data_IF_979573668479
#
_entry.id   IF_979573668479
#
_cell.length_a   1.000
_cell.length_b   1.000
_cell.length_c   1.000
_cell.angle_alpha   90.00
_cell.angle_beta   90.00
_cell.angle_gamma   90.00
#
_symmetry.space_group_name_H-M   'P 1'
#
loop_
_entity.id
_entity.type
_entity.pdbx_description
1 polymer ?
#
# COMPACT_ATOMS: atom_id res chain seq x y z
N UNK A 1 -15.60 18.09 -6.70
CA UNK A 1 -16.20 17.73 -5.03
C UNK A 1 -14.36 16.97 -5.00
N UNK A 2 -14.44 17.66 -3.60
CA UNK A 2 -12.65 17.47 -2.97
C UNK A 2 -13.19 16.64 -2.08
N UNK A 3 -11.87 15.34 -2.32
CA UNK A 3 -12.23 14.62 -1.41
C UNK A 3 -10.54 14.47 -0.15
N UNK A 4 -11.18 14.54 1.01
CA UNK A 4 -9.62 14.18 2.05
C UNK A 4 -9.23 13.11 1.90
N UNK A 5 -8.23 12.79 1.56
CA UNK A 5 -7.80 10.91 1.59
C UNK A 5 -6.49 11.18 2.49
N UNK A 6 -6.17 10.35 3.80
CA UNK A 6 -5.10 9.87 4.14
C UNK A 6 -4.36 8.89 3.73
N UNK A 7 -3.42 8.90 2.81
CA UNK A 7 -2.39 7.90 1.97
C UNK A 7 -1.50 6.91 2.70
N UNK A 8 -1.75 7.05 4.21
CA UNK A 8 -1.12 5.70 4.95
C UNK A 8 -1.42 5.98 6.26
N UNK A 9 -1.99 5.16 6.93
CA UNK A 9 -2.21 5.11 8.58
C UNK A 9 -2.08 3.97 8.73
N UNK A 10 -1.15 4.09 10.32
CA UNK A 10 -0.94 2.89 11.18
C UNK A 10 -0.71 3.12 12.49
N UNK A 11 -1.66 2.67 13.19
CA UNK A 11 -1.95 2.68 14.94
C UNK A 11 -2.61 1.46 15.00
N UNK A 12 -2.69 1.50 16.20
CA UNK A 12 -3.53 1.01 17.50
C UNK A 12 -5.21 1.09 17.03
N UNK A 13 -6.06 0.45 16.46
CA UNK A 13 -7.75 0.60 15.66
C UNK A 13 -8.61 0.17 16.98
N UNK A 14 -9.02 1.00 16.66
CA UNK A 14 -10.33 1.23 17.82
C UNK A 14 -11.70 2.33 17.08
N UNK A 15 -12.35 2.27 17.73
CA UNK A 15 -13.80 3.14 17.10
C UNK A 15 -13.45 4.47 17.50
N UNK A 16 -12.70 4.78 18.90
CA UNK A 16 -12.33 6.61 18.91
C UNK A 16 -11.64 6.73 17.63
N UNK A 17 -10.56 6.20 17.39
CA UNK A 17 -9.77 6.28 15.91
C UNK A 17 -10.52 6.68 14.90
N UNK A 18 -11.47 5.46 14.42
CA UNK A 18 -12.46 5.82 13.56
C UNK A 18 -13.29 6.93 13.49
N UNK A 19 -14.06 7.17 14.92
CA UNK A 19 -14.55 8.63 15.04
C UNK A 19 -13.53 9.70 14.95
N UNK A 20 -12.87 9.97 15.26
CA UNK A 20 -10.90 11.14 15.20
C UNK A 20 -11.60 11.13 13.33
N UNK A 21 -11.04 10.09 12.86
CA UNK A 21 -10.93 10.03 11.22
C UNK A 21 -12.42 10.86 10.68
N UNK A 22 -13.46 10.26 11.17
CA UNK A 22 -14.63 10.80 10.84
C UNK A 22 -14.74 12.19 10.98
N UNK A 23 -14.53 12.80 12.03
CA UNK A 23 -14.69 14.25 12.39
C UNK A 23 -13.56 15.32 11.78
N UNK A 24 -12.30 14.07 11.63
CA UNK A 24 -11.25 15.32 10.53
C UNK A 24 -12.16 15.32 9.40
N UNK A 25 -13.20 14.64 8.69
CA UNK A 25 -13.70 14.47 7.89
C UNK A 25 -12.94 14.42 6.73
N UNK A 26 -12.26 13.03 6.99
CA UNK A 26 -11.97 12.12 6.30
C UNK A 26 -12.93 10.78 5.00
N UNK A 27 -12.37 10.73 4.00
CA UNK A 27 -13.31 10.26 2.93
C UNK A 27 -12.85 8.78 2.83
N UNK A 28 -11.07 8.71 2.76
CA UNK A 28 -10.51 7.96 2.83
C UNK A 28 -9.52 7.59 3.35
N UNK A 29 -9.20 6.09 3.57
CA UNK A 29 -7.80 6.23 4.65
C UNK A 29 -6.96 4.70 3.83
N UNK A 30 -6.10 4.35 3.62
CA UNK A 30 -4.78 3.80 3.27
C UNK A 30 -4.09 3.20 4.35
N UNK A 31 -4.89 1.88 4.77
CA UNK A 31 -4.44 1.67 5.82
C UNK A 31 -3.40 0.09 6.03
N UNK A 32 -1.83 0.00 6.79
CA UNK A 32 -1.11 -0.64 6.59
C UNK A 32 -1.67 -2.27 7.40
N UNK A 33 -1.85 -3.27 6.68
CA UNK A 33 -2.55 -4.65 7.21
C UNK A 33 -1.62 -5.79 7.05
N UNK A 34 -0.42 -5.54 6.03
CA UNK A 34 0.93 -6.45 6.38
C UNK A 34 2.59 -5.65 6.69
N UNK A 35 3.39 -6.27 7.35
CA UNK A 35 4.24 -5.78 7.45
C UNK A 35 5.73 -6.88 7.00
N UNK A 36 5.00 -7.98 7.74
CA UNK A 36 6.28 -9.32 7.54
C UNK A 36 5.66 -10.24 7.29
N UNK A 37 4.31 -10.35 7.94
CA UNK A 37 2.96 -11.79 7.96
C UNK A 37 3.56 -12.30 6.40
N UNK A 38 3.15 -13.59 6.74
CA UNK A 38 2.99 -14.55 5.13
C UNK A 38 1.52 -14.70 5.10
N UNK A 39 1.00 -15.33 4.01
CA UNK A 39 -0.46 -15.51 3.70
C UNK A 39 -1.29 -15.68 4.40
N UNK A 40 -0.88 -16.65 5.48
CA UNK A 40 -1.64 -17.28 6.45
C UNK A 40 -2.09 -16.20 7.81
N UNK A 41 -0.98 -15.50 8.39
CA UNK A 41 -0.96 -14.74 9.13
C UNK A 41 -2.05 -13.47 8.48
N UNK A 42 -1.59 -12.73 6.86
CA UNK A 42 -2.15 -11.83 6.70
C UNK A 42 -3.70 -12.17 6.88
N UNK A 43 -4.39 -13.48 5.94
CA UNK A 43 -5.78 -13.71 6.72
C UNK A 43 -6.38 -13.75 7.71
N UNK A 44 -5.60 -13.89 8.79
CA UNK A 44 -5.73 -13.65 10.23
C UNK A 44 -6.32 -11.83 10.51
N UNK A 45 -5.29 -11.16 9.80
CA UNK A 45 -5.75 -9.58 9.34
C UNK A 45 -6.15 -9.29 9.20
N UNK A 46 -7.20 -9.87 7.66
CA UNK A 46 -8.05 -9.52 7.21
C UNK A 46 -9.35 -9.85 8.18
N UNK A 47 -9.64 -10.93 8.77
CA UNK A 47 -10.39 -11.75 9.96
C UNK A 47 -10.63 -10.43 10.97
N UNK A 48 -9.35 -10.23 11.39
CA UNK A 48 -9.73 -8.98 12.57
C UNK A 48 -10.33 -7.61 11.94
N UNK A 49 -9.97 -7.23 10.67
CA UNK A 49 -10.35 -6.28 9.91
C UNK A 49 -11.95 -5.98 9.44
N UNK A 50 -12.30 -7.75 9.37
CA UNK A 50 -14.07 -7.89 9.55
C UNK A 50 -14.47 -8.10 10.18
N UNK A 51 -14.14 -8.05 11.69
CA UNK A 51 -15.00 -7.67 13.09
C UNK A 51 -15.06 -6.13 13.30
N UNK A 52 -13.66 -5.36 12.89
CA UNK A 52 -13.82 -3.62 12.96
C UNK A 52 -14.99 -3.51 11.86
N UNK A 53 -15.16 -3.86 10.65
CA UNK A 53 -16.36 -3.06 10.17
C UNK A 53 -17.43 -3.56 10.22
N UNK A 54 -17.73 -4.49 11.36
CA UNK A 54 -18.62 -5.10 11.70
C UNK A 54 -19.55 -4.35 12.62
N UNK A 55 -18.35 -4.42 13.63
CA UNK A 55 -18.72 -3.37 14.56
C UNK A 55 -19.23 -1.77 14.43
N UNK A 56 -18.31 -1.31 13.54
CA UNK A 56 -18.49 0.18 13.23
C UNK A 56 -18.49 0.44 11.79
N UNK A 57 -19.54 -0.29 11.51
CA UNK A 57 -20.73 -0.23 10.14
C UNK A 57 -20.84 1.15 10.13
N UNK A 58 -20.83 2.38 10.95
CA UNK A 58 -21.93 3.71 10.99
C UNK A 58 -20.94 4.32 10.65
N UNK A 59 -19.13 3.64 10.65
CA UNK A 59 -18.20 5.04 10.62
C UNK A 59 -17.28 4.11 9.39
N UNK A 60 -16.98 3.47 9.41
CA UNK A 60 -16.19 2.74 8.41
C UNK A 60 -16.64 1.42 7.52
N UNK A 61 -15.94 1.84 6.27
CA UNK A 61 -15.87 -0.05 5.55
C UNK A 61 -15.01 -0.22 4.59
N UNK A 62 -15.15 -1.52 3.90
CA UNK A 62 -13.90 -1.78 3.12
C UNK A 62 -13.92 -0.91 1.55
N UNK A 63 -13.09 0.25 1.36
CA UNK A 63 -12.84 0.40 0.22
C UNK A 63 -11.66 -0.50 -0.83
N UNK A 64 -12.65 -1.03 -2.19
CA UNK A 64 -12.36 -1.78 -3.12
C UNK A 64 -11.87 -1.17 -4.23
N UNK A 65 -12.31 0.35 -4.71
CA UNK A 65 -12.41 0.92 -5.83
C UNK A 65 -12.14 2.87 -5.45
N UNK A 66 -12.29 3.47 -6.70
CA UNK A 66 -12.61 4.91 -6.37
C UNK A 66 -14.45 5.28 -6.28
N UNK A 67 -15.16 4.42 -6.35
CA UNK A 67 -16.91 4.56 -6.34
C UNK A 67 -16.65 4.67 -5.13
N UNK A 68 -15.84 3.84 -3.98
CA UNK A 68 -16.48 3.66 -2.63
C UNK A 68 -15.77 5.02 -1.88
N UNK A 69 -15.01 5.61 -2.20
CA UNK A 69 -14.18 7.35 -1.90
C UNK A 69 -15.77 8.28 -2.03
N UNK A 70 -16.56 8.27 -3.38
CA UNK A 70 -17.51 8.65 -3.44
C UNK A 70 -18.73 8.52 -2.63
N UNK A 71 -18.71 7.19 -2.29
CA UNK A 71 -19.87 6.04 -1.56
C UNK A 71 -19.89 6.87 -0.27
N UNK A 72 -18.68 6.62 0.01
CA UNK A 72 -18.14 7.51 1.92
C UNK A 72 -17.87 8.50 2.22
N UNK A 73 -18.00 9.49 1.08
CA UNK A 73 -18.30 10.85 1.22
C UNK A 73 -19.97 10.87 1.42
N UNK A 74 -20.82 10.87 0.94
CA UNK A 74 -22.03 10.69 0.44
C UNK A 74 -22.70 9.98 1.73
N UNK A 75 -21.84 9.10 2.24
CA UNK A 75 -22.72 7.96 3.35
C UNK A 75 -22.07 8.50 4.81
N UNK A 76 -21.10 9.46 4.77
CA UNK A 76 -20.05 10.34 5.83
C UNK A 76 -19.91 9.12 6.65
N UNK A 77 -19.06 8.44 5.87
CA UNK A 77 -18.23 7.26 6.19
C UNK A 77 -17.11 7.27 6.11
N UNK A 78 -15.88 6.80 6.54
CA UNK A 78 -14.55 6.52 5.93
C UNK A 78 -14.78 4.79 5.32
N UNK A 79 -13.77 4.88 3.89
CA UNK A 79 -13.57 3.83 2.99
C UNK A 79 -12.15 3.37 3.54
N UNK A 80 -11.66 2.13 4.30
CA UNK A 80 -10.56 1.96 4.33
C UNK A 80 -9.97 0.99 3.30
N UNK A 81 -8.65 1.23 2.67
CA UNK A 81 -8.27 0.68 1.62
C UNK A 81 -7.15 -0.37 2.39
N UNK A 82 -6.77 -1.38 2.16
CA UNK A 82 -5.62 -2.24 2.88
C UNK A 82 -4.65 -2.07 1.94
N UNK A 83 -3.75 -2.08 2.83
CA UNK A 83 -2.08 -2.07 2.05
C UNK A 83 -1.11 -2.76 2.39
N UNK A 84 0.50 -3.44 2.27
CA UNK A 84 1.04 -3.77 2.27
C UNK A 84 2.29 -3.21 2.81
N UNK A 85 3.13 -2.82 3.66
CA UNK A 85 4.30 -2.08 3.20
C UNK A 85 5.44 -3.07 3.27
N UNK A 86 5.27 -4.14 2.50
CA UNK A 86 5.84 -5.45 1.97
C UNK A 86 5.45 -6.01 1.31
N UNK A 87 5.83 -7.24 0.74
CA UNK A 87 5.43 -8.34 -0.17
C UNK A 87 5.29 -9.44 -0.01
N UNK A 88 5.57 -9.86 1.61
CA UNK A 88 5.65 -11.03 2.22
C UNK A 88 4.51 -12.06 1.91
N UNK A 89 3.13 -11.67 2.30
CA UNK A 89 2.24 -12.86 1.71
C UNK A 89 2.09 -12.69 0.54
N UNK A 90 3.11 -12.39 -0.37
CA UNK A 90 2.66 -13.85 -2.07
C UNK A 90 4.44 -14.56 -2.17
N UNK A 91 4.75 -14.46 -1.00
CA UNK A 91 5.72 -15.64 -0.84
C UNK A 91 6.54 -15.92 -2.08
N UNK A 92 6.56 -17.12 -3.05
CA UNK A 92 7.55 -16.94 -4.10
C UNK A 92 6.48 -17.58 -4.95
N UNK A 93 5.15 -17.21 -4.71
CA UNK A 93 3.60 -17.70 -5.63
C UNK A 93 3.29 -16.55 -5.94
N UNK A 94 3.43 -16.01 -7.32
CA UNK A 94 2.78 -15.15 -7.90
C UNK A 94 1.11 -14.90 -8.11
N UNK A 95 0.27 -16.39 -8.30
CA UNK A 95 -0.84 -16.79 -7.93
C UNK A 95 -1.45 -15.91 -6.74
N UNK A 96 -0.78 -16.10 -5.53
CA UNK A 96 -1.29 -15.26 -4.39
C UNK A 96 -1.56 -13.59 -4.37
N UNK A 97 -0.90 -13.16 -5.30
CA UNK A 97 -1.15 -11.55 -5.83
C UNK A 97 -2.61 -11.69 -6.30
N UNK A 98 -3.33 -12.36 -6.99
CA UNK A 98 -4.56 -12.53 -7.46
C UNK A 98 -5.59 -12.66 -6.16
N UNK A 99 -5.13 -13.53 -5.32
CA UNK A 99 -5.37 -13.92 -3.58
C UNK A 99 -5.42 -12.60 -2.83
N UNK A 100 -4.72 -11.87 -2.58
CA UNK A 100 -4.52 -11.19 -1.28
C UNK A 100 -5.58 -9.89 -2.26
N UNK A 101 -5.52 -9.61 -3.48
CA UNK A 101 -6.30 -8.78 -3.63
C UNK A 101 -7.80 -8.77 -3.52
N UNK A 102 -8.49 -10.34 -3.89
CA UNK A 102 -9.65 -10.49 -4.32
C UNK A 102 -9.73 -10.11 -2.18
N UNK A 103 -8.95 -10.69 -1.68
CA UNK A 103 -9.29 -9.41 -0.15
C UNK A 103 -9.58 -8.88 0.10
N UNK A 104 -9.05 -7.77 -0.40
CA UNK A 104 -9.09 -6.15 -0.49
C UNK A 104 -7.82 -5.53 -0.24
N UNK A 105 -6.33 -6.20 -0.91
CA UNK A 105 -5.55 -5.30 -1.31
C UNK A 105 -5.60 -4.30 -1.97
N UNK A 106 -5.27 -3.15 -2.06
CA UNK A 106 -4.95 -2.30 -3.16
C UNK A 106 -3.81 -1.73 -3.44
N UNK A 107 -3.26 -1.57 -2.52
CA UNK A 107 -1.26 -0.95 -2.51
C UNK A 107 -0.91 -2.27 -1.95
N UNK A 108 0.28 -2.57 -2.47
CA UNK A 108 1.75 -3.36 -2.01
C UNK A 108 2.92 -2.56 -2.18
N UNK A 109 3.91 -2.83 -1.19
CA UNK A 109 5.29 -2.18 -1.55
C UNK A 109 6.08 -3.36 -1.78
N UNK A 110 6.82 -3.27 -3.04
CA UNK A 110 7.95 -4.47 -3.27
C UNK A 110 8.84 -4.81 -2.46
N UNK A 111 9.31 -4.10 -1.40
CA UNK A 111 10.14 -4.30 -0.04
C UNK A 111 9.45 -3.30 1.18
N UNK A 112 10.46 -3.96 2.27
CA UNK A 112 10.50 -2.79 3.71
C UNK A 112 11.49 -2.72 3.80
N UNK A 113 12.33 -1.46 3.48
CA UNK A 113 14.05 -1.65 4.05
C UNK A 113 14.63 -2.63 3.06
N UNK A 114 15.19 -3.80 3.33
CA UNK A 114 15.83 -4.25 2.79
C UNK A 114 14.98 -4.84 1.52
N UNK A 115 16.83 -5.72 1.18
CA UNK A 115 16.08 -6.65 -0.08
C UNK A 115 14.92 -7.64 0.28
N UNK A 116 13.96 -7.80 -0.91
CA UNK A 116 12.71 -8.91 -0.93
C UNK A 116 12.93 -9.73 -2.06
N UNK A 117 12.17 -10.49 -2.28
CA UNK A 117 12.01 -11.43 -3.23
C UNK A 117 12.23 -10.94 -5.05
N UNK A 118 11.43 -9.38 -4.66
CA UNK A 118 10.78 -8.47 -5.76
C UNK A 118 11.72 -7.50 -5.89
N UNK A 119 12.49 -7.03 -5.28
CA UNK A 119 13.33 -5.61 -5.80
C UNK A 119 14.12 -5.24 -4.62
N UNK A 120 15.39 -4.31 -4.60
CA UNK A 120 16.07 -3.96 -3.35
C UNK A 120 15.50 -3.28 -2.73
N UNK A 121 15.38 -2.64 -1.00
CA UNK A 121 15.20 -2.04 -0.31
C UNK A 121 16.08 -0.91 -0.25
N UNK A 122 15.50 0.69 0.60
CA UNK A 122 15.94 1.64 0.52
C UNK A 122 17.75 1.75 1.78
N UNK A 123 17.59 0.93 2.51
CA UNK A 123 18.57 0.45 3.43
C UNK A 123 19.94 -0.59 3.15
N UNK A 124 19.72 -1.08 1.96
CA UNK A 124 20.43 -2.02 1.11
C UNK A 124 21.75 -1.04 0.85
N UNK A 125 22.95 -1.69 1.22
CA UNK A 125 24.35 -0.95 0.25
C UNK A 125 24.51 -1.44 -0.87
N UNK A 126 23.72 -2.20 -1.50
CA UNK A 126 23.83 -2.32 -3.12
C UNK A 126 22.37 -2.28 -3.82
N UNK A 127 22.11 -1.55 -4.48
CA UNK A 127 20.96 -1.75 -5.07
C UNK A 127 20.84 -1.89 -6.28
N UNK A 128 20.07 -3.27 -6.36
CA UNK A 128 20.18 -4.51 -7.24
C UNK A 128 19.36 -4.02 -8.23
N UNK A 129 17.83 -2.96 -8.22
CA UNK A 129 16.84 -2.62 -8.96
C UNK A 129 16.05 -4.32 -8.44
N UNK A 130 14.55 -4.04 -9.66
CA UNK A 130 13.87 -5.01 -9.63
C UNK A 130 14.37 -6.72 -9.96
N UNK A 131 14.24 -7.58 -8.95
CA UNK A 131 14.52 -8.88 -9.60
C UNK A 131 13.25 -9.39 -11.02
N UNK A 132 13.94 -10.55 -11.34
CA UNK A 132 12.94 -11.44 -12.40
C UNK A 132 11.68 -11.41 -11.76
N UNK A 133 11.57 -12.08 -10.83
CA UNK A 133 10.32 -12.45 -10.07
C UNK A 133 9.56 -11.00 -9.83
N UNK A 134 10.12 -9.89 -9.39
CA UNK A 134 9.51 -8.56 -9.21
C UNK A 134 9.33 -8.16 -10.65
N UNK A 135 9.57 -8.36 -11.36
CA UNK A 135 9.02 -7.96 -12.87
C UNK A 135 7.58 -8.84 -13.38
N UNK A 136 7.49 -9.99 -12.88
CA UNK A 136 6.53 -11.04 -12.94
C UNK A 136 4.86 -10.12 -11.78
N UNK A 137 5.65 -10.07 -10.56
CA UNK A 137 4.79 -9.95 -9.73
C UNK A 137 4.40 -8.35 -10.15
N UNK A 138 5.20 -7.08 -10.74
CA UNK A 138 4.79 -5.68 -11.22
C UNK A 138 3.56 -6.14 -12.34
N UNK A 139 4.06 -7.03 -13.02
CA UNK A 139 2.68 -7.27 -14.15
C UNK A 139 1.78 -7.89 -14.06
N UNK A 140 1.49 -8.50 -12.84
CA UNK A 140 0.61 -9.58 -12.05
C UNK A 140 -0.33 -8.73 -11.23
N UNK A 141 0.30 -7.40 -10.26
CA UNK A 141 -0.42 -6.15 -9.95
C UNK A 141 -1.12 -5.46 -11.10
N UNK A 142 -0.24 -5.03 -11.87
CA UNK A 142 -1.06 -4.43 -12.68
C UNK A 142 -2.24 -5.16 -13.25
N UNK A 143 -1.90 -6.41 -13.91
CA UNK A 143 -3.38 -6.69 -14.68
C UNK A 143 -4.73 -7.35 -13.46
N UNK A 144 -4.33 -7.42 -11.86
CA UNK A 144 -5.41 -7.45 -10.59
C UNK A 144 -5.80 -6.04 -10.43
N UNK A 145 -5.26 -4.85 -10.58
CA UNK A 145 -5.84 -3.56 -10.15
C UNK A 145 -4.77 -3.03 -8.66
N UNK A 146 -4.25 -4.30 -8.12
CA UNK A 146 -2.61 -3.12 -7.07
C UNK A 146 -1.90 -2.49 -7.54
N UNK A 147 -2.26 -1.07 -6.80
CA UNK A 147 -1.14 -0.73 -6.73
C UNK A 147 0.39 -0.73 -6.28
N UNK A 148 1.58 -0.38 -7.25
CA UNK A 148 2.19 -0.53 -6.88
C UNK A 148 3.42 0.28 -6.03
N UNK A 149 3.62 0.34 -4.88
CA UNK A 149 4.02 1.52 -3.61
C UNK A 149 5.39 1.33 -3.69
N UNK A 150 6.51 2.13 -4.13
CA UNK A 150 8.21 2.28 -3.70
C UNK A 150 8.76 3.22 -2.45
N UNK A 151 7.77 3.22 -1.60
CA UNK A 151 7.77 4.00 -0.67
C UNK A 151 9.35 3.94 0.27
N UNK A 152 9.42 2.28 0.40
CA UNK A 152 10.83 1.45 0.83
C UNK A 152 11.30 1.29 0.13
N UNK A 153 11.47 1.10 -1.14
CA UNK A 153 12.32 1.03 -2.07
C UNK A 153 13.18 1.33 -2.47
N UNK A 154 14.64 0.75 -2.66
CA UNK A 154 16.01 1.60 -3.56
C UNK A 154 15.56 2.41 -4.65
N UNK A 155 16.65 3.31 -5.08
CA UNK A 155 16.46 3.91 -6.02
C UNK A 155 16.16 3.61 -7.39
N UNK A 156 17.30 2.80 -7.55
CA UNK A 156 16.66 2.26 -8.72
C UNK A 156 15.97 1.26 -8.75
N UNK A 157 15.77 0.56 -7.95
CA UNK A 157 14.30 -0.36 -7.61
C UNK A 157 13.29 0.04 -8.22
N UNK A 158 13.13 1.37 -7.68
CA UNK A 158 12.06 2.37 -8.35
C UNK A 158 11.95 2.89 -9.55
N UNK A 159 13.06 3.13 -10.14
CA UNK A 159 13.06 3.68 -11.53
C UNK A 159 12.72 2.26 -12.54
N UNK A 160 12.90 0.67 -12.19
CA UNK A 160 12.94 -0.36 -12.52
C UNK A 160 10.97 -0.55 -12.59
N UNK A 161 10.82 -0.38 -11.59
CA UNK A 161 9.54 -0.31 -11.39
C UNK A 161 8.72 0.48 -11.95
N UNK A 162 8.88 1.74 -12.64
CA UNK A 162 8.48 2.78 -13.41
C UNK A 162 8.87 2.04 -14.77
N UNK A 163 9.86 1.53 -15.06
CA UNK A 163 9.64 1.29 -16.59
C UNK A 163 9.07 0.22 -16.64
N UNK A 164 8.93 -1.28 -15.89
CA UNK A 164 7.84 -2.44 -15.85
C UNK A 164 6.81 -2.22 -15.92
N UNK A 165 6.24 -1.03 -15.27
CA UNK A 165 5.12 -1.09 -14.68
C UNK A 165 4.00 -0.45 -16.07
N UNK A 166 2.66 -0.86 -15.99
CA UNK A 166 1.64 -0.11 -17.31
C UNK A 166 1.02 0.66 -16.55
N UNK A 167 0.84 0.74 -15.44
CA UNK A 167 0.30 1.70 -14.50
C UNK A 167 0.81 3.13 -14.03
N UNK A 168 0.33 3.86 -13.41
CA UNK A 168 1.47 4.63 -12.16
C UNK A 168 1.14 4.29 -11.11
N UNK A 169 2.74 4.32 -10.79
CA UNK A 169 3.56 3.68 -9.22
C UNK A 169 2.93 4.94 -8.18
N UNK A 170 3.10 4.37 -6.76
CA UNK A 170 3.04 5.52 -6.04
C UNK A 170 4.39 5.57 -5.00
N UNK A 171 4.49 6.76 -4.40
CA UNK A 171 5.48 6.98 -2.92
C UNK A 171 4.08 7.28 -2.25
N UNK A 172 3.75 6.59 -1.37
CA UNK A 172 2.91 7.09 -0.25
C UNK A 172 3.01 7.79 0.91
N UNK A 173 4.43 7.76 1.07
CA UNK A 173 5.32 8.07 2.18
C UNK A 173 6.63 8.15 2.88
N UNK A 174 7.05 8.90 1.76
CA UNK A 174 8.81 9.72 1.59
C UNK A 174 8.67 11.05 1.01
N UNK A 175 9.89 11.45 1.58
CA UNK A 175 10.05 12.97 1.29
C UNK A 175 10.97 12.89 0.27
N UNK A 176 10.88 13.91 -0.34
CA UNK A 176 12.24 14.82 -1.29
C UNK A 176 13.60 14.57 -0.79
N UNK A 177 14.47 14.33 -1.54
CA UNK A 177 15.63 14.20 -0.80
C UNK A 177 16.75 15.60 -0.22
N UNK A 178 15.96 16.73 -1.11
CA UNK A 178 16.50 17.84 -0.47
C UNK A 178 16.08 18.98 0.33
N UNK A 179 14.70 18.10 0.94
CA UNK A 179 14.35 18.43 2.25
C UNK A 179 15.26 18.28 3.64
N UNK A 180 15.57 16.63 3.08
CA UNK A 180 16.09 15.93 4.19
C UNK A 180 17.35 14.66 3.52
N UNK A 181 18.39 15.36 3.29
CA UNK A 181 19.15 13.25 2.77
C UNK A 181 19.36 12.31 3.38
N UNK A 182 18.07 11.86 3.79
CA UNK A 182 18.00 10.32 3.96
C UNK A 182 17.58 9.08 2.89
N UNK A 183 18.09 7.75 3.22
CA UNK A 183 17.94 7.11 2.26
C UNK A 183 16.54 6.39 1.84
N UNK A 184 15.78 6.76 2.69
CA UNK A 184 14.19 6.86 2.50
C UNK A 184 13.71 7.98 1.62
N UNK A 185 14.48 8.75 1.31
CA UNK A 185 13.89 10.04 0.45
C UNK A 185 13.89 9.73 -1.32
N UNK A 186 13.12 10.29 -1.81
CA UNK A 186 13.63 9.93 -3.58
C UNK A 186 14.16 11.23 -3.88
N UNK A 187 15.09 10.72 -4.96
CA UNK A 187 15.87 12.18 -5.78
C UNK A 187 15.05 12.92 -6.53
N UNK A 188 15.66 14.40 -6.78
CA UNK A 188 14.61 15.08 -7.20
C UNK A 188 14.16 14.51 -9.53
N UNK A 189 15.54 13.97 -9.89
CA UNK A 189 14.96 13.01 -10.89
C UNK A 189 14.32 12.44 -11.50
N UNK A 190 13.95 11.44 -9.76
CA UNK A 190 12.82 10.32 -9.75
C UNK A 190 11.67 10.67 -9.24
N UNK A 191 11.30 11.96 -8.91
CA UNK A 191 10.29 12.91 -8.75
C UNK A 191 9.91 13.40 -9.76
N UNK A 192 10.70 13.32 -10.78
CA UNK A 192 10.17 13.97 -11.81
C UNK A 192 9.89 13.17 -13.24
N UNK A 193 10.26 12.06 -13.48
CA UNK A 193 9.97 10.71 -13.99
C UNK A 193 8.75 10.18 -13.79
#
# INVERSE_FOLDING_TARGET
MNYKIDNLQYCKWSREVFQINRDAGLDAVHVTVVYHEDYDEFLERVNEWSNHFKENSDLIFLGNSYKDIEKAKVEKKTAIFFGFQNCSPIEDDIALIEKVHNHGCRFMQLTYNNQSLLATGCYEKNDSGVTNFGREAIKEMNRVGIVIDMSHSAEKSTFDAIEISEKPIAITHANPIFWHNAKRNKSEDLLKT
#
